data_IF_283748600349
#
_entry.id   IF_283748600349
#
_cell.length_a   1.000
_cell.length_b   1.000
_cell.length_c   1.000
_cell.angle_alpha   90.00
_cell.angle_beta   90.00
_cell.angle_gamma   90.00
#
_symmetry.space_group_name_H-M   'P 1'
#
loop_
_entity.id
_entity.type
_entity.pdbx_description
1 polymer ?
#
# COMPACT_ATOMS: atom_id res chain seq x y z
N UNK A 1 -22.82 -5.50 7.25
CA UNK A 1 -21.70 -4.80 7.13
C UNK A 1 -20.33 -5.19 6.90
N UNK A 2 -19.82 -4.84 5.38
CA UNK A 2 -18.44 -6.00 5.20
C UNK A 2 -17.56 -5.45 6.42
N UNK A 3 -16.78 -6.43 7.25
CA UNK A 3 -15.91 -6.67 8.30
C UNK A 3 -15.00 -6.35 7.10
N UNK A 4 -14.00 -4.69 6.99
CA UNK A 4 -12.62 -4.48 6.58
C UNK A 4 -11.94 -5.38 7.07
N UNK A 5 -11.43 -6.60 6.28
CA UNK A 5 -10.25 -7.18 6.61
C UNK A 5 -9.10 -6.26 7.42
N UNK A 6 -8.49 -6.49 8.55
CA UNK A 6 -7.80 -5.66 9.59
C UNK A 6 -6.54 -5.50 8.68
N UNK A 7 -6.61 -4.75 7.43
CA UNK A 7 -5.10 -3.80 6.76
C UNK A 7 -4.82 -2.77 8.30
N UNK A 8 -3.62 -2.92 8.22
CA UNK A 8 -2.56 -2.25 9.07
C UNK A 8 -1.83 -1.57 7.97
N UNK A 9 -1.96 -0.40 7.88
CA UNK A 9 -0.48 0.75 7.27
C UNK A 9 0.52 0.74 8.30
N UNK A 10 1.89 0.83 8.36
CA UNK A 10 2.96 0.97 8.91
C UNK A 10 4.03 1.77 8.39
N UNK A 11 3.76 3.39 8.78
CA UNK A 11 5.29 4.11 8.04
C UNK A 11 6.73 3.62 8.90
N UNK A 12 7.38 3.03 7.58
CA UNK A 12 9.28 2.91 8.04
C UNK A 12 9.84 4.29 8.19
N UNK A 13 10.92 4.05 8.94
CA UNK A 13 11.80 5.06 9.04
C UNK A 13 12.32 5.65 7.90
N UNK A 14 12.16 4.64 6.33
CA UNK A 14 12.94 5.06 5.44
C UNK A 14 11.90 5.50 4.62
N UNK A 15 10.62 6.17 5.24
CA UNK A 15 9.32 6.89 4.38
C UNK A 15 8.41 6.24 3.41
N UNK A 16 8.84 4.76 3.59
CA UNK A 16 8.31 3.91 2.47
C UNK A 16 7.07 3.17 3.64
N UNK A 17 5.69 3.05 3.17
CA UNK A 17 4.35 2.67 4.29
C UNK A 17 4.42 1.01 3.55
N UNK A 18 4.33 0.28 4.83
CA UNK A 18 3.94 -1.22 5.14
C UNK A 18 2.85 -1.26 4.98
N UNK A 19 2.04 -2.18 4.03
CA UNK A 19 0.74 -2.45 4.48
C UNK A 19 0.55 -3.91 4.52
N UNK A 20 0.17 -4.05 5.97
CA UNK A 20 -0.10 -5.60 6.49
C UNK A 20 -1.74 -5.76 6.92
N UNK A 21 -1.87 -7.00 6.22
CA UNK A 21 -3.31 -7.60 6.40
C UNK A 21 -2.43 -8.55 7.39
N UNK A 22 -3.90 -8.91 8.48
CA UNK A 22 -3.60 -10.01 9.50
C UNK A 22 -2.01 -10.15 10.12
N UNK A 23 -1.45 -8.74 10.53
CA UNK A 23 -0.16 -8.91 10.58
C UNK A 23 0.85 -9.79 9.96
N UNK A 24 0.77 -10.09 7.99
CA UNK A 24 1.27 -10.60 7.02
C UNK A 24 1.53 -8.98 6.29
N UNK A 25 3.07 -8.63 6.20
CA UNK A 25 3.14 -7.54 4.97
C UNK A 25 3.04 -8.06 3.64
N UNK A 26 1.92 -7.62 2.96
CA UNK A 26 1.59 -7.69 1.79
C UNK A 26 1.79 -6.43 0.70
N UNK A 27 1.77 -5.65 1.07
CA UNK A 27 2.31 -4.41 -0.16
C UNK A 27 3.32 -3.19 0.70
N UNK A 28 4.04 -2.63 0.11
CA UNK A 28 4.72 -1.48 0.19
C UNK A 28 4.36 -0.21 -0.65
N UNK A 29 4.07 0.84 -0.10
CA UNK A 29 3.92 2.25 -0.36
C UNK A 29 5.28 3.14 -0.28
N UNK A 30 5.73 3.28 -1.71
CA UNK A 30 6.77 4.01 -1.81
C UNK A 30 6.47 5.61 -1.94
N UNK A 31 7.07 6.30 -1.73
CA UNK A 31 6.77 7.99 -2.42
C UNK A 31 7.90 7.75 -3.14
N UNK A 32 7.15 7.94 -4.47
CA UNK A 32 8.57 8.54 -5.43
C UNK A 32 8.35 10.24 -5.75
N UNK A 33 9.31 10.83 -5.43
CA UNK A 33 9.72 12.40 -5.38
C UNK A 33 9.83 12.98 -7.30
N UNK A 34 9.82 11.81 -7.81
CA UNK A 34 10.62 11.90 -9.33
C UNK A 34 9.39 11.96 -10.17
N UNK A 35 8.50 11.50 -9.70
CA UNK A 35 6.90 11.78 -10.14
C UNK A 35 5.87 12.42 -9.63
N UNK A 36 6.36 12.51 -7.92
CA UNK A 36 5.33 13.39 -7.05
C UNK A 36 3.75 12.23 -6.47
N UNK A 37 4.24 10.73 -6.81
CA UNK A 37 3.48 9.64 -6.39
C UNK A 37 4.02 8.51 -5.53
N UNK A 38 2.66 8.10 -4.87
CA UNK A 38 3.46 6.89 -4.34
C UNK A 38 2.63 5.66 -5.25
N UNK A 39 3.85 4.83 -4.95
CA UNK A 39 3.66 3.55 -5.48
C UNK A 39 3.46 2.53 -4.74
N UNK A 40 2.65 1.97 -5.33
CA UNK A 40 2.20 0.43 -4.41
C UNK A 40 2.64 -0.71 -5.60
N UNK A 41 3.86 -1.45 -4.40
CA UNK A 41 4.15 -2.61 -4.60
C UNK A 41 4.01 -4.02 -3.83
N UNK A 42 3.82 -5.14 -4.29
CA UNK A 42 3.56 -6.43 -3.30
C UNK A 42 4.92 -6.46 -2.78
N UNK A 43 4.91 -6.82 -1.58
CA UNK A 43 5.87 -7.18 -0.71
C UNK A 43 6.49 -8.40 -1.39
N UNK A 44 8.19 -8.26 -1.58
CA UNK A 44 8.97 -9.20 -2.17
C UNK A 44 9.03 -9.05 -4.11
N UNK A 45 7.81 -8.26 -4.61
CA UNK A 45 8.12 -7.86 -5.72
C UNK A 45 8.48 -6.39 -6.15
N UNK A 46 9.30 -6.43 -7.07
CA UNK A 46 9.58 -5.06 -7.65
C UNK A 46 8.91 -4.55 -8.84
N UNK A 47 7.36 -5.14 -9.28
CA UNK A 47 6.71 -3.98 -9.77
C UNK A 47 5.68 -3.70 -9.29
N UNK A 48 5.54 -2.53 -9.75
CA UNK A 48 4.38 -1.45 -9.33
C UNK A 48 3.10 -2.04 -9.83
N UNK A 49 2.09 -2.23 -8.64
CA UNK A 49 0.81 -2.76 -9.18
C UNK A 49 0.12 -1.42 -9.45
N UNK A 50 0.35 -0.41 -8.67
CA UNK A 50 -0.22 1.08 -9.14
C UNK A 50 0.36 2.18 -8.57
N UNK A 51 -0.16 3.62 -8.83
CA UNK A 51 0.48 4.32 -8.63
C UNK A 51 -0.33 5.76 -8.27
N UNK A 52 -0.77 6.15 -7.34
CA UNK A 52 -1.37 7.39 -7.12
C UNK A 52 -0.78 8.60 -6.35
N UNK A 53 -1.66 9.52 -6.43
CA UNK A 53 -0.97 10.54 -5.74
C UNK A 53 -1.15 10.82 -4.00
N UNK A 54 -2.22 10.31 -3.61
CA UNK A 54 -2.72 9.82 -2.58
C UNK A 54 -2.55 8.57 -1.53
N UNK A 55 -1.81 8.47 -0.76
CA UNK A 55 -1.89 7.08 0.08
C UNK A 55 -2.68 6.37 0.15
N UNK A 56 -4.14 7.41 0.91
CA UNK A 56 -5.15 6.85 1.48
C UNK A 56 -5.92 6.09 -0.14
N UNK A 57 -5.50 6.40 -0.94
CA UNK A 57 -6.94 6.15 -2.29
C UNK A 57 -5.92 4.62 -2.61
N UNK A 58 -4.73 4.48 -2.68
CA UNK A 58 -4.10 3.00 -2.58
C UNK A 58 -4.53 2.44 -1.63
N UNK A 59 -4.51 2.75 -0.54
CA UNK A 59 -5.13 1.98 1.08
C UNK A 59 -6.40 1.26 1.00
N UNK A 60 -7.21 2.12 0.61
CA UNK A 60 -8.94 1.93 0.31
C UNK A 60 -8.76 1.26 -0.74
N UNK A 61 -8.15 1.02 -2.25
CA UNK A 61 -8.29 0.44 -3.50
C UNK A 61 -8.32 -1.04 -2.89
N UNK A 62 -7.07 -1.49 -1.87
CA UNK A 62 -6.21 -2.42 -1.02
C UNK A 62 -7.81 -3.44 0.01
N UNK A 63 -8.09 -1.81 0.72
CA UNK A 63 -9.53 -2.64 1.57
C UNK A 63 -10.31 -2.88 0.73
N UNK A 64 -10.87 -2.22 -0.19
CA UNK A 64 -12.02 -2.86 -1.35
C UNK A 64 -11.67 -3.87 -1.91
N UNK A 65 -10.25 -4.28 -2.39
CA UNK A 65 -10.12 -5.35 -2.75
C UNK A 65 -9.76 -5.35 -4.27
N UNK A 66 -9.65 -3.99 -4.55
CA UNK A 66 -9.92 -3.45 -6.16
C UNK A 66 -8.38 -4.13 -6.15
N UNK A 67 -7.47 -4.00 -5.82
CA UNK A 67 -6.09 -4.18 -5.70
C UNK A 67 -5.94 -5.89 -4.75
N UNK A 68 -5.48 -6.98 -5.30
CA UNK A 68 -5.81 -8.62 -4.77
C UNK A 68 -3.71 -8.68 -4.49
#
# INVERSE_FOLDING_TARGET
>A
MPMLEPWSDHEQPDGSIEVKREGELRFTLTWVQAYGQWELRRNGESEVIERDQYRNDLFSAIQSGRIK
#
